data_IF_651883205420
#
_entry.id   IF_651883205420
#
_cell.length_a   1.000
_cell.length_b   1.000
_cell.length_c   1.000
_cell.angle_alpha   90.00
_cell.angle_beta   90.00
_cell.angle_gamma   90.00
#
_symmetry.space_group_name_H-M   'P 1'
#
loop_
_entity.id
_entity.type
_entity.pdbx_description
1 polymer ?
#
# COMPACT_ATOMS: atom_id res chain seq x y z
N UNK A 1 0.76 -6.02 -26.45
CA UNK A 1 1.62 -4.34 -26.21
C UNK A 1 1.16 -4.10 -25.08
N UNK A 2 2.25 -3.49 -24.54
CA UNK A 2 1.57 -2.36 -23.25
C UNK A 2 1.46 -1.03 -23.52
N UNK A 3 0.58 -0.53 -23.74
CA UNK A 3 0.23 0.75 -23.53
C UNK A 3 0.81 1.67 -22.45
N UNK A 4 2.23 2.95 -22.93
CA UNK A 4 2.69 3.41 -22.01
C UNK A 4 1.73 5.14 -22.20
N UNK A 5 1.06 5.61 -21.19
CA UNK A 5 0.49 6.74 -21.51
C UNK A 5 1.01 7.30 -20.38
N UNK A 6 1.56 8.86 -20.29
CA UNK A 6 1.96 10.07 -19.95
C UNK A 6 0.87 11.27 -19.87
N UNK A 7 1.37 12.11 -18.55
CA UNK A 7 0.36 13.50 -18.64
C UNK A 7 0.87 14.06 -17.41
N UNK A 8 1.53 14.74 -17.61
CA UNK A 8 1.82 15.80 -16.78
C UNK A 8 0.58 16.54 -15.92
N UNK A 9 0.63 17.05 -14.63
CA UNK A 9 -0.66 17.01 -13.69
C UNK A 9 -0.38 18.04 -12.69
N UNK A 10 -0.97 19.37 -12.13
CA UNK A 10 -0.32 19.98 -11.37
C UNK A 10 -0.74 19.17 -10.20
N UNK A 11 0.10 19.43 -9.31
CA UNK A 11 -0.62 18.96 -8.01
C UNK A 11 -1.30 20.43 -7.06
N UNK A 12 -2.51 20.05 -6.41
CA UNK A 12 -3.45 20.76 -5.74
C UNK A 12 -2.57 21.58 -4.55
N UNK A 13 -3.80 22.59 -3.81
CA UNK A 13 -3.17 23.31 -2.64
C UNK A 13 -3.07 22.63 -1.49
N UNK A 14 -3.45 21.07 -1.50
CA UNK A 14 -2.82 20.07 -0.69
C UNK A 14 -2.56 18.93 -0.51
N UNK A 15 -1.80 19.60 -1.88
CA UNK A 15 -0.77 18.06 -2.33
C UNK A 15 -1.05 16.87 -2.97
N UNK A 16 -2.34 17.00 -3.93
CA UNK A 16 -3.31 15.81 -4.53
C UNK A 16 -3.08 15.75 -5.57
N UNK A 17 -2.84 14.87 -6.01
CA UNK A 17 -2.72 14.66 -7.68
C UNK A 17 -3.72 13.82 -8.24
N UNK A 18 -4.44 14.78 -9.58
CA UNK A 18 -5.98 14.04 -9.75
C UNK A 18 -5.22 12.83 -11.16
N UNK A 19 -5.69 11.50 -10.79
CA UNK A 19 -5.41 10.67 -11.68
C UNK A 19 -6.72 10.07 -12.78
N UNK A 20 -6.46 11.11 -13.89
CA UNK A 20 -7.48 10.94 -15.33
C UNK A 20 -8.40 10.25 -15.39
N UNK A 21 -9.79 10.25 -15.16
CA UNK A 21 -11.14 9.19 -15.19
C UNK A 21 -10.20 7.63 -16.41
N UNK A 22 -10.02 8.40 -17.63
CA UNK A 22 -9.46 7.25 -18.19
C UNK A 22 -8.79 6.22 -18.19
N UNK A 23 -7.78 6.61 -17.15
CA UNK A 23 -7.09 5.30 -16.41
C UNK A 23 -7.55 5.12 -15.57
N UNK A 24 -8.34 5.44 -14.97
CA UNK A 24 -8.63 4.67 -13.61
C UNK A 24 -10.33 4.19 -13.81
N UNK A 25 -10.84 3.81 -15.42
CA UNK A 25 -12.21 3.49 -16.01
C UNK A 25 -12.22 2.00 -15.37
N UNK A 26 -10.77 1.19 -15.27
CA UNK A 26 -11.02 0.04 -15.20
C UNK A 26 -10.54 -0.63 -13.98
N UNK A 27 -10.60 0.37 -12.56
CA UNK A 27 -10.02 -0.16 -11.40
C UNK A 27 -11.38 -0.60 -10.78
N UNK A 28 -10.90 -1.80 -10.78
CA UNK A 28 -11.99 -2.49 -10.05
C UNK A 28 -12.13 -2.81 -8.40
N UNK A 29 -11.43 -1.97 -7.40
CA UNK A 29 -11.70 -1.30 -6.16
C UNK A 29 -11.48 0.21 -5.80
N UNK A 30 -11.35 0.67 -4.60
CA UNK A 30 -11.62 1.99 -4.34
C UNK A 30 -10.29 1.76 -3.81
N UNK A 31 -9.14 0.94 -3.25
CA UNK A 31 -7.78 1.31 -2.51
C UNK A 31 -6.90 1.29 -3.74
N UNK A 32 -5.57 2.00 -3.40
CA UNK A 32 -4.97 2.21 -4.09
C UNK A 32 -3.39 1.39 -3.34
N UNK A 33 -2.48 1.39 -3.88
CA UNK A 33 -1.02 0.95 -3.08
C UNK A 33 -0.26 1.89 -3.67
N UNK A 34 0.28 3.13 -3.13
CA UNK A 34 1.21 3.99 -2.94
C UNK A 34 2.43 3.78 -2.28
N UNK A 35 3.38 3.61 -3.40
CA UNK A 35 4.75 3.27 -2.69
C UNK A 35 5.81 4.62 -3.14
N UNK A 36 6.13 5.00 -2.08
CA UNK A 36 7.59 6.08 -2.07
C UNK A 36 8.91 5.35 -2.40
N UNK A 37 9.55 5.62 -3.64
CA UNK A 37 11.02 5.69 -3.50
C UNK A 37 11.80 6.91 -3.26
N UNK A 38 13.22 6.64 -3.98
CA UNK A 38 13.92 7.84 -3.90
C UNK A 38 13.50 8.89 -5.00
N UNK A 39 13.42 8.65 -6.21
CA UNK A 39 12.98 9.62 -7.08
C UNK A 39 11.57 9.13 -8.05
N UNK A 40 10.94 8.45 -7.30
CA UNK A 40 9.38 7.89 -7.92
C UNK A 40 8.39 7.68 -6.69
N UNK A 41 6.94 7.99 -7.43
CA UNK A 41 6.01 7.91 -6.73
C UNK A 41 5.30 6.32 -7.24
N UNK A 42 4.95 5.34 -7.03
CA UNK A 42 4.29 4.22 -8.05
C UNK A 42 3.10 4.33 -6.90
N UNK A 43 2.14 4.44 -7.69
CA UNK A 43 0.59 3.96 -7.60
C UNK A 43 0.12 2.90 -8.48
N UNK A 44 -0.05 1.72 -7.93
CA UNK A 44 -1.19 0.72 -8.08
C UNK A 44 -2.31 0.55 -8.06
N UNK A 45 -3.46 -0.02 -8.63
CA UNK A 45 -4.86 -0.21 -8.18
C UNK A 45 -4.88 -1.80 -7.46
N UNK A 46 -5.48 -1.75 -6.59
CA UNK A 46 -5.21 -2.95 -5.93
C UNK A 46 -6.41 -4.08 -6.51
N UNK A 47 -5.88 -4.95 -7.72
CA UNK A 47 -6.63 -5.90 -8.19
C UNK A 47 -7.47 -7.01 -7.40
N UNK A 48 -7.46 -7.10 -6.24
CA UNK A 48 -7.62 -8.12 -5.16
C UNK A 48 -8.14 -7.17 -4.09
N UNK A 49 -9.22 -7.48 -3.02
CA UNK A 49 -9.65 -7.53 -1.56
C UNK A 49 -7.95 -8.31 -1.89
N UNK A 50 -7.01 -7.86 -0.70
CA UNK A 50 -5.82 -8.55 0.10
C UNK A 50 -6.70 -9.78 0.80
N UNK A 51 -6.74 -11.38 0.46
CA UNK A 51 -7.16 -11.90 1.54
C UNK A 51 -6.33 -11.11 2.40
N UNK A 52 -7.10 -11.76 4.05
CA UNK A 52 -6.77 -11.64 5.31
C UNK A 52 -4.98 -12.37 5.60
N UNK A 53 -5.01 -13.57 4.51
CA UNK A 53 -4.17 -14.31 4.29
C UNK A 53 -2.80 -13.76 4.08
N UNK A 54 -3.17 -12.47 3.05
CA UNK A 54 -2.18 -12.26 1.99
C UNK A 54 -1.41 -11.21 3.11
N UNK A 55 -1.94 -10.78 4.17
CA UNK A 55 -1.05 -9.89 5.20
C UNK A 55 -0.35 -10.69 6.58
N UNK A 56 -0.81 -12.17 6.91
CA UNK A 56 -0.66 -12.96 8.00
C UNK A 56 1.42 -12.79 8.06
N UNK A 57 1.96 -12.77 6.98
CA UNK A 57 3.17 -12.75 6.66
C UNK A 57 4.12 -11.57 6.75
N UNK A 58 2.85 -10.23 6.67
CA UNK A 58 3.29 -9.08 7.16
C UNK A 58 3.89 -8.34 8.34
N UNK A 59 3.73 -9.17 9.72
CA UNK A 59 3.96 -9.24 11.15
C UNK A 59 5.22 -10.34 11.30
N UNK A 60 6.47 -9.75 10.72
CA UNK A 60 7.83 -10.56 11.04
C UNK A 60 8.32 -10.14 12.85
N UNK A 61 8.08 -10.72 13.59
CA UNK A 61 8.73 -10.55 15.16
C UNK A 61 9.28 -11.37 15.20
N UNK A 62 10.76 -10.88 15.37
CA UNK A 62 12.21 -11.68 15.74
C UNK A 62 12.42 -11.73 17.48
N UNK A 63 11.88 -10.87 17.81
CA UNK A 63 12.61 -10.56 19.12
C UNK A 63 11.40 -11.75 20.74
N UNK A 64 10.81 -12.21 19.97
CA UNK A 64 10.05 -13.23 20.98
C UNK A 64 10.52 -14.46 21.56
N UNK A 65 10.98 -14.75 22.79
CA UNK A 65 11.28 -16.02 23.20
C UNK A 65 10.33 -17.28 23.10
N UNK A 66 8.92 -16.78 23.53
CA UNK A 66 7.53 -17.59 23.80
C UNK A 66 6.15 -16.14 23.56
N UNK A 67 5.44 -16.98 22.60
CA UNK A 67 4.46 -16.43 22.09
C UNK A 67 2.90 -16.67 22.86
N UNK A 68 3.10 -17.40 24.15
CA UNK A 68 2.62 -17.77 25.23
C UNK A 68 2.48 -16.59 26.33
N UNK A 69 3.22 -15.73 26.26
CA UNK A 69 3.65 -14.96 27.56
C UNK A 69 2.96 -13.45 26.56
N UNK A 70 1.45 -13.12 26.64
CA UNK A 70 1.18 -12.54 26.39
C UNK A 70 1.71 -10.53 26.62
N UNK A 71 2.21 -11.29 27.94
CA UNK A 71 2.56 -9.47 28.38
C UNK A 71 4.56 -9.03 27.70
N UNK A 72 4.87 -9.94 27.46
CA UNK A 72 6.19 -9.69 26.71
C UNK A 72 5.98 -9.14 24.86
N UNK A 73 4.51 -10.10 24.66
CA UNK A 73 3.82 -9.93 23.31
C UNK A 73 3.52 -8.46 23.05
N UNK A 74 2.75 -8.07 23.87
CA UNK A 74 2.37 -6.81 24.18
C UNK A 74 3.44 -5.48 24.25
N UNK A 75 4.45 -5.87 24.68
CA UNK A 75 5.05 -4.89 24.81
C UNK A 75 6.12 -5.07 23.10
N UNK A 76 6.46 -5.81 22.21
CA UNK A 76 6.85 -5.88 21.46
C UNK A 76 5.79 -5.40 20.49
N UNK A 77 4.51 -5.31 20.23
CA UNK A 77 3.44 -5.31 19.15
C UNK A 77 3.35 -4.00 19.51
N UNK A 78 3.48 -3.21 20.61
CA UNK A 78 2.68 -1.78 21.21
C UNK A 78 4.19 -0.98 21.36
N UNK A 79 5.05 -1.15 21.75
CA UNK A 79 6.29 -0.40 21.60
C UNK A 79 5.80 0.45 23.04
#
# INVERSE_FOLDING_TARGET
>A
MVKMAEKTVEIDKAGRVVIPAEWRRNWSKKALMVRLSDDEVLIKPLRKRGKLTDLIDAIEIEQISDFEDTHELRKVLHG
#
